data_IF_474246130868
#
_entry.id   IF_474246130868
#
_cell.length_a   1.000
_cell.length_b   1.000
_cell.length_c   1.000
_cell.angle_alpha   90.00
_cell.angle_beta   90.00
_cell.angle_gamma   90.00
#
_symmetry.space_group_name_H-M   'P 1'
#
loop_
_entity.id
_entity.type
_entity.pdbx_description
1 polymer ?
#
# COMPACT_ATOMS: atom_id res chain seq x y z
N UNK A 1 16.68 -22.31 -12.35
CA UNK A 1 17.94 -22.45 -11.00
C UNK A 1 16.34 -22.54 -9.51
N UNK A 2 16.48 -22.96 -8.77
CA UNK A 2 15.38 -22.66 -7.46
C UNK A 2 16.16 -21.60 -6.70
N UNK A 3 15.48 -20.35 -6.46
CA UNK A 3 16.09 -19.49 -5.37
C UNK A 3 15.34 -19.64 -4.24
N UNK A 4 15.99 -20.06 -3.39
CA UNK A 4 15.73 -19.68 -1.91
C UNK A 4 14.71 -18.15 -1.34
N UNK A 5 13.59 -18.56 -0.74
CA UNK A 5 13.80 -17.03 -0.41
C UNK A 5 13.78 -16.84 0.68
N UNK A 6 14.48 -15.60 0.66
CA UNK A 6 15.38 -15.04 1.73
C UNK A 6 15.37 -13.68 2.25
N UNK A 7 14.41 -13.77 3.08
CA UNK A 7 13.82 -12.68 3.72
C UNK A 7 14.74 -11.75 5.11
N UNK A 8 15.01 -10.23 4.67
CA UNK A 8 15.85 -9.78 5.02
C UNK A 8 15.52 -9.58 7.00
N UNK A 9 14.12 -9.26 7.00
CA UNK A 9 13.67 -8.60 8.18
C UNK A 9 13.96 -10.12 9.22
N UNK A 10 14.10 -9.82 10.52
CA UNK A 10 14.08 -10.60 11.35
C UNK A 10 12.88 -11.33 11.50
N UNK A 11 11.57 -11.00 11.79
CA UNK A 11 10.86 -11.53 11.92
C UNK A 11 9.23 -9.75 11.51
N UNK A 12 8.17 -10.28 11.56
CA UNK A 12 6.99 -9.16 11.70
C UNK A 12 7.19 -8.22 12.79
N UNK A 13 7.02 -9.40 14.04
CA UNK A 13 6.93 -8.62 15.14
C UNK A 13 7.95 -7.64 15.51
N UNK A 14 9.64 -8.02 15.34
CA UNK A 14 10.19 -7.26 15.29
C UNK A 14 10.68 -6.25 14.62
N UNK A 15 10.03 -5.96 13.20
CA UNK A 15 9.75 -4.66 12.41
C UNK A 15 8.66 -3.73 13.35
N UNK A 16 7.84 -4.37 13.57
CA UNK A 16 6.83 -3.64 14.35
C UNK A 16 7.40 -2.85 15.27
N UNK A 17 7.92 -3.95 16.15
CA UNK A 17 8.58 -2.53 17.68
C UNK A 17 9.50 -2.02 17.06
N UNK A 18 10.67 -1.74 15.86
CA UNK A 18 11.31 -1.06 15.04
C UNK A 18 10.75 0.27 14.84
N UNK A 19 9.37 0.15 14.09
CA UNK A 19 9.30 1.12 14.50
C UNK A 19 8.43 1.64 15.06
N UNK A 20 7.73 1.06 16.31
CA UNK A 20 7.51 1.89 17.57
C UNK A 20 8.23 2.95 18.15
N UNK A 21 9.77 2.35 17.99
CA UNK A 21 10.57 2.79 18.43
C UNK A 21 11.04 3.57 17.63
N UNK A 22 11.11 3.64 16.58
CA UNK A 22 11.19 5.19 15.30
C UNK A 22 10.26 6.26 15.88
N UNK A 23 9.25 6.03 16.12
CA UNK A 23 7.64 6.81 16.81
C UNK A 23 8.66 7.55 18.03
N UNK A 24 8.70 6.69 19.05
CA UNK A 24 9.41 7.07 20.08
C UNK A 24 10.21 8.48 19.95
N UNK A 25 11.14 8.12 19.38
CA UNK A 25 11.94 9.17 18.80
C UNK A 25 11.72 10.06 18.05
N UNK A 26 10.72 10.33 18.13
CA UNK A 26 9.57 10.85 17.01
C UNK A 26 10.18 11.49 15.62
N UNK A 27 10.20 10.41 15.45
CA UNK A 27 10.47 9.88 13.59
C UNK A 27 8.56 10.12 12.82
N UNK A 28 8.90 11.16 11.51
CA UNK A 28 7.61 11.19 11.02
C UNK A 28 7.05 9.90 10.20
N UNK A 29 8.08 9.24 9.78
CA UNK A 29 7.26 8.08 8.81
C UNK A 29 8.24 7.19 9.19
N UNK A 30 7.85 5.91 8.58
CA UNK A 30 8.52 4.69 8.17
C UNK A 30 8.05 4.00 7.01
N UNK A 31 9.22 4.16 6.18
CA UNK A 31 9.08 3.56 4.69
C UNK A 31 9.33 2.51 4.34
N UNK A 32 8.51 1.61 4.25
CA UNK A 32 8.86 -0.01 4.05
C UNK A 32 8.86 -0.44 2.61
N UNK A 33 10.51 -1.00 2.29
CA UNK A 33 10.62 -1.36 1.12
C UNK A 33 9.69 -2.40 0.30
N UNK A 34 9.11 -2.55 -1.30
CA UNK A 34 8.41 -3.50 -1.38
C UNK A 34 9.03 -4.14 -2.61
N UNK A 35 9.57 -5.29 -2.09
CA UNK A 35 10.92 -6.11 -2.87
C UNK A 35 10.50 -7.39 -2.31
N UNK A 36 9.50 -8.10 -2.87
CA UNK A 36 8.77 -9.55 -2.05
C UNK A 36 9.97 -10.41 -2.50
N UNK A 37 10.86 -10.52 -3.06
CA UNK A 37 12.46 -11.73 -2.97
C UNK A 37 13.45 -11.48 -2.49
N UNK A 38 13.95 -10.12 -1.82
CA UNK A 38 14.51 -9.68 -0.32
C UNK A 38 13.67 -9.29 1.03
N UNK A 39 12.29 -8.90 1.03
CA UNK A 39 11.79 -8.44 1.82
C UNK A 39 10.18 -9.50 2.03
N UNK A 40 9.93 -9.38 3.51
CA UNK A 40 8.74 -9.78 3.73
C UNK A 40 7.41 -9.03 3.34
N UNK A 41 6.35 -9.25 2.98
CA UNK A 41 5.61 -8.99 2.42
C UNK A 41 5.10 -7.10 3.19
N UNK A 42 5.46 -6.34 2.40
CA UNK A 42 5.19 -5.10 2.92
C UNK A 42 3.97 -4.36 3.55
N UNK A 43 2.59 -4.57 3.18
CA UNK A 43 1.40 -4.56 3.47
C UNK A 43 1.29 -5.00 4.89
N UNK A 44 1.92 -6.62 5.16
CA UNK A 44 1.41 -7.17 6.54
C UNK A 44 2.38 -7.07 7.31
N UNK A 45 3.84 -6.32 6.76
CA UNK A 45 4.66 -5.76 7.91
C UNK A 45 3.85 -4.24 8.40
N UNK A 46 3.47 -3.51 7.47
CA UNK A 46 2.73 -1.77 7.38
C UNK A 46 1.69 -2.49 8.68
N UNK A 47 0.69 -3.06 8.22
CA UNK A 47 0.06 -3.68 9.38
C UNK A 47 0.22 -4.29 10.69
N UNK A 48 0.90 -4.45 10.46
CA UNK A 48 1.85 -5.17 12.26
C UNK A 48 2.11 -3.72 12.70
N UNK A 49 2.82 -2.83 12.43
CA UNK A 49 3.45 -1.39 12.64
C UNK A 49 2.05 -0.51 12.77
N UNK A 50 0.90 -0.72 11.87
CA UNK A 50 -0.01 0.08 12.48
C UNK A 50 -0.78 -0.34 13.78
N UNK A 51 -0.79 -1.68 14.24
CA UNK A 51 -1.08 -1.90 15.30
C UNK A 51 -0.81 -1.61 16.70
N UNK A 52 0.44 -0.87 16.50
CA UNK A 52 1.64 -0.61 17.36
C UNK A 52 1.67 1.11 17.62
N UNK A 53 1.30 1.41 16.81
CA UNK A 53 1.69 2.58 16.64
C UNK A 53 0.63 3.85 16.20
N UNK A 54 0.73 5.20 16.64
CA UNK A 54 -0.48 5.95 16.80
C UNK A 54 -0.31 7.48 16.27
N UNK A 55 0.85 7.63 15.77
CA UNK A 55 1.28 8.93 15.19
C UNK A 55 2.45 8.65 13.90
N UNK A 56 3.13 8.27 13.70
CA UNK A 56 4.03 7.52 12.78
C UNK A 56 3.19 7.41 11.31
N UNK A 57 3.94 7.83 10.24
CA UNK A 57 3.14 7.77 9.22
C UNK A 57 3.55 6.36 8.50
N UNK A 58 2.95 5.22 7.66
CA UNK A 58 3.26 4.29 7.70
C UNK A 58 3.61 4.33 5.90
N UNK A 59 4.74 4.22 4.81
CA UNK A 59 4.59 4.23 3.99
C UNK A 59 4.81 2.81 3.21
N UNK A 60 4.83 2.56 1.90
CA UNK A 60 5.56 2.21 0.68
C UNK A 60 6.92 2.58 0.11
N UNK A 61 7.79 2.16 -0.34
CA UNK A 61 9.03 2.83 -1.24
C UNK A 61 9.39 1.72 -1.95
N UNK A 62 9.01 1.78 -3.37
CA UNK A 62 7.85 2.29 -3.51
C UNK A 62 6.89 0.75 -4.42
N UNK A 63 5.70 0.92 -3.98
CA UNK A 63 5.21 -0.35 -4.70
C UNK A 63 5.17 -0.43 -6.56
N UNK A 64 4.51 -1.02 -6.64
CA UNK A 64 4.70 -1.00 -8.38
C UNK A 64 3.66 -1.67 -9.30
N UNK A 65 2.86 -1.86 -10.07
CA UNK A 65 1.96 -1.97 -11.04
C UNK A 65 2.68 -3.23 -11.77
N UNK A 66 3.64 -3.69 -11.35
CA UNK A 66 4.25 -4.98 -12.31
C UNK A 66 4.15 -6.09 -11.71
N UNK A 67 4.56 -6.15 -10.00
CA UNK A 67 4.84 -7.06 -9.11
C UNK A 67 3.31 -7.59 -8.58
N UNK A 68 3.00 -6.68 -8.41
CA UNK A 68 1.39 -6.48 -7.83
C UNK A 68 0.00 -5.93 -8.58
N UNK A 69 -0.76 -6.64 -9.02
CA UNK A 69 -1.95 -5.94 -9.74
C UNK A 69 -2.58 -4.88 -8.93
N UNK A 70 -2.89 -3.43 -9.79
CA UNK A 70 -3.57 -2.44 -8.76
C UNK A 70 -4.73 -2.67 -8.16
N UNK A 71 -5.59 -3.37 -8.53
CA UNK A 71 -6.44 -3.64 -7.99
C UNK A 71 -6.51 -4.53 -5.97
N UNK A 72 -5.71 -5.10 -6.44
CA UNK A 72 -4.86 -6.18 -4.90
C UNK A 72 -4.34 -4.93 -4.10
N UNK A 73 -3.05 -4.09 -4.49
CA UNK A 73 -2.50 -2.69 -4.23
C UNK A 73 -3.42 -2.16 -3.18
N UNK A 74 -4.94 -1.75 -3.96
CA UNK A 74 -5.74 -0.47 -3.79
C UNK A 74 -6.61 -1.31 -2.04
N UNK A 75 -6.88 -2.43 -2.56
CA UNK A 75 -7.48 -2.85 -1.40
C UNK A 75 -7.02 -3.23 -0.61
N UNK A 76 -5.08 -3.43 -0.41
CA UNK A 76 -4.52 -4.13 0.48
C UNK A 76 -4.11 -2.38 1.64
N UNK A 77 -3.67 -1.25 0.72
CA UNK A 77 -3.85 -0.26 1.23
C UNK A 77 -4.30 0.33 2.14
N UNK A 78 -6.08 0.22 1.54
CA UNK A 78 -6.94 0.96 2.41
C UNK A 78 -7.16 -0.01 3.28
N UNK A 79 -7.02 -1.27 3.30
CA UNK A 79 -6.84 -1.85 4.69
C UNK A 79 -5.96 -1.81 6.07
N UNK A 80 -4.85 -1.46 5.26
CA UNK A 80 -3.64 -1.14 6.09
C UNK A 80 -4.49 0.65 6.74
N UNK A 81 -5.13 1.30 5.97
CA UNK A 81 -5.57 2.75 6.32
C UNK A 81 -6.62 2.62 6.97
N UNK A 82 -7.21 1.57 7.17
CA UNK A 82 -8.38 1.09 8.00
C UNK A 82 -7.53 0.93 9.73
N UNK A 83 -6.44 0.56 9.89
CA UNK A 83 -5.77 0.17 11.01
C UNK A 83 -5.17 1.33 11.38
N UNK A 84 -4.87 2.26 10.55
CA UNK A 84 -3.62 3.71 10.61
C UNK A 84 -4.78 4.29 9.79
N UNK A 85 -5.29 5.39 10.37
CA UNK A 85 -6.54 6.15 9.56
C UNK A 85 -6.00 7.73 9.70
N UNK A 86 -5.70 7.81 8.28
CA UNK A 86 -5.15 9.32 7.80
C UNK A 86 -3.39 9.62 8.28
N UNK A 87 -2.99 8.17 8.19
CA UNK A 87 -1.58 8.29 8.51
C UNK A 87 -0.41 6.81 7.71
N UNK A 88 -1.42 6.64 6.37
CA UNK A 88 -1.04 5.90 5.41
C UNK A 88 -0.75 6.08 4.01
N UNK A 89 0.23 5.79 3.29
CA UNK A 89 0.83 6.69 2.49
C UNK A 89 1.24 5.11 1.09
N UNK A 90 0.82 5.84 0.06
CA UNK A 90 1.02 4.48 -1.32
C UNK A 90 2.21 5.34 -2.07
N UNK A 91 3.49 4.86 -1.56
CA UNK A 91 4.06 4.96 -2.67
C UNK A 91 4.19 4.26 -4.05
N UNK A 92 4.28 5.07 -5.38
CA UNK A 92 3.78 3.90 -6.00
C UNK A 92 4.47 4.41 -7.48
N UNK A 93 5.55 3.70 -8.18
CA UNK A 93 6.54 3.93 -8.86
C UNK A 93 6.41 2.77 -10.50
N UNK A 94 7.54 3.08 -11.64
CA UNK A 94 7.29 1.91 -11.96
C UNK A 94 8.25 0.48 -11.79
N UNK A 95 9.34 0.45 -10.55
CA UNK A 95 9.19 -0.32 -10.14
C UNK A 95 11.29 -0.70 -10.70
N UNK A 96 12.06 -1.09 -10.13
CA UNK A 96 13.36 -1.27 -10.26
C UNK A 96 13.91 -2.50 -9.71
N UNK A 97 14.75 -2.84 -8.49
CA UNK A 97 15.20 -3.62 -8.13
C UNK A 97 13.97 -4.59 -7.69
N UNK A 98 13.15 -4.75 -7.08
CA UNK A 98 11.84 -5.61 -6.89
C UNK A 98 11.52 -6.42 -8.34
N UNK A 99 11.32 -5.74 -9.11
CA UNK A 99 10.77 -6.14 -10.89
C UNK A 99 12.17 -7.02 -11.65
N UNK A 100 12.82 -6.41 -11.53
CA UNK A 100 14.31 -7.09 -11.99
C UNK A 100 14.97 -8.20 -11.23
N UNK A 101 14.60 -8.39 -10.47
CA UNK A 101 15.45 -9.53 -9.34
C UNK A 101 13.97 -10.67 -9.73
N UNK A 102 12.56 -10.27 -10.26
CA UNK A 102 11.56 -10.95 -10.46
C UNK A 102 11.76 -11.14 -12.01
N UNK A 103 12.58 -10.92 -12.72
CA UNK A 103 13.26 -11.68 -14.07
C UNK A 103 12.31 -10.79 -14.75
N UNK A 104 11.35 -9.72 -14.33
CA UNK A 104 10.49 -8.77 -14.93
C UNK A 104 11.04 -7.51 -15.65
N UNK A 105 10.39 -6.83 -16.47
CA UNK A 105 10.79 -5.13 -17.37
C UNK A 105 9.76 -3.82 -16.23
N UNK A 106 10.95 -3.16 -15.69
CA UNK A 106 9.85 -1.87 -14.71
C UNK A 106 8.87 -1.60 -16.05
N UNK A 107 8.09 -0.85 -15.69
CA UNK A 107 6.38 -0.35 -16.44
C UNK A 107 7.18 0.91 -17.28
N UNK A 108 6.51 1.02 -18.02
CA UNK A 108 6.91 2.13 -18.80
C UNK A 108 5.63 3.46 -17.99
N UNK A 109 5.95 4.56 -18.40
CA UNK A 109 5.63 5.79 -18.11
C UNK A 109 4.08 5.40 -18.18
N UNK A 110 3.41 5.75 -19.23
CA UNK A 110 2.26 5.39 -19.96
C UNK A 110 1.34 4.29 -18.88
N UNK A 111 2.45 3.24 -18.33
CA UNK A 111 1.47 1.91 -17.67
C UNK A 111 1.37 2.31 -16.48
N UNK A 112 2.49 3.12 -15.58
CA UNK A 112 2.37 3.50 -14.68
C UNK A 112 1.23 4.71 -14.03
N UNK A 113 1.26 5.91 -15.32
CA UNK A 113 0.23 6.46 -15.60
C UNK A 113 -1.36 5.66 -15.40
N UNK A 114 -1.65 4.93 -16.36
CA UNK A 114 -2.47 4.12 -16.54
C UNK A 114 -3.44 3.40 -14.98
N UNK A 115 -2.20 2.95 -14.58
CA UNK A 115 -1.97 2.09 -13.12
C UNK A 115 -2.47 3.32 -11.91
N UNK A 116 -1.96 4.37 -12.06
CA UNK A 116 -2.28 5.43 -11.08
C UNK A 116 -3.51 5.92 -11.20
N UNK A 117 -4.01 6.24 -12.18
CA UNK A 117 -5.58 6.41 -12.68
C UNK A 117 -6.65 5.57 -12.35
N UNK A 118 -6.34 4.45 -12.16
CA UNK A 118 -6.95 3.73 -11.90
C UNK A 118 -7.59 3.14 -10.06
N UNK A 119 -5.62 3.35 -9.79
CA UNK A 119 -5.58 3.51 -7.92
C UNK A 119 -6.14 4.17 -7.58
N UNK A 120 -6.60 5.50 -8.30
CA UNK A 120 -7.07 6.92 -7.82
C UNK A 120 -8.37 6.44 -7.69
N UNK A 121 -9.15 5.82 -8.84
CA UNK A 121 -10.50 5.98 -8.96
C UNK A 121 -11.08 4.72 -7.81
N UNK A 122 -10.48 3.44 -7.71
CA UNK A 122 -10.55 2.51 -6.75
C UNK A 122 -10.52 2.94 -5.11
N UNK A 123 -9.56 3.90 -4.95
CA UNK A 123 -9.57 4.72 -3.78
C UNK A 123 -10.67 5.40 -3.21
N UNK A 124 -10.87 6.44 -4.40
CA UNK A 124 -12.14 7.05 -4.27
C UNK A 124 -13.52 6.37 -4.24
N UNK A 125 -13.34 5.49 -4.12
CA UNK A 125 -14.41 4.49 -4.52
C UNK A 125 -15.41 4.49 -5.27
N UNK A 126 -14.72 5.06 -6.83
CA UNK A 126 -14.98 5.30 -8.21
C UNK A 126 -15.41 3.70 -8.83
N UNK A 127 -16.66 4.06 -9.57
CA UNK A 127 -16.25 2.68 -10.81
C UNK A 127 -15.32 3.09 -11.81
N UNK A 128 -14.26 2.14 -12.00
CA UNK A 128 -13.38 2.40 -13.33
C UNK A 128 -13.84 1.29 -14.31
N UNK A 129 -13.72 1.43 -15.30
CA UNK A 129 -14.51 1.07 -16.90
C UNK A 129 -12.85 -0.11 -17.02
N UNK A 130 -11.70 0.15 -16.67
CA UNK A 130 -10.60 -0.45 -16.99
C UNK A 130 -10.38 -2.04 -16.54
N UNK A 131 -11.24 -2.25 -15.02
CA UNK A 131 -11.72 -3.21 -14.25
C UNK A 131 -13.55 -3.62 -14.06
N UNK A 132 -13.55 -4.87 -15.23
CA UNK A 132 -15.19 -5.61 -14.93
C UNK A 132 -14.81 -6.10 -14.08
N UNK A 133 -15.42 -5.66 -13.06
CA UNK A 133 -15.87 -6.80 -12.01
C UNK A 133 -16.70 -7.19 -12.27
N UNK A 134 -17.07 -8.60 -12.04
CA UNK A 134 -18.11 -9.41 -12.20
C UNK A 134 -19.10 -8.53 -11.53
N UNK A 135 -20.59 -8.27 -11.70
CA UNK A 135 -21.65 -7.97 -11.28
C UNK A 135 -21.63 -9.02 -9.81
N UNK A 136 -21.36 -9.73 -9.68
CA UNK A 136 -21.44 -10.86 -8.54
C UNK A 136 -20.77 -10.38 -7.02
N UNK A 137 -19.01 -9.53 -7.98
CA UNK A 137 -18.66 -9.38 -6.60
C UNK A 137 -19.08 -8.01 -5.84
N UNK A 138 -20.20 -7.16 -6.52
CA UNK A 138 -20.34 -6.06 -6.20
C UNK A 138 -21.78 -5.71 -5.18
N UNK A 139 -21.90 -7.28 -4.42
CA UNK A 139 -23.10 -7.15 -3.42
C UNK A 139 -23.00 -7.13 -2.16
N UNK A 140 -21.80 -7.32 -1.62
CA UNK A 140 -21.28 -7.47 -0.02
C UNK A 140 -20.68 -5.77 0.11
N UNK A 141 -21.44 -4.95 0.86
CA UNK A 141 -21.82 -3.74 1.10
C UNK A 141 -20.51 -3.56 1.64
N UNK A 142 -19.29 -2.82 1.26
CA UNK A 142 -18.44 -1.41 2.32
C UNK A 142 -18.89 -0.32 1.37
N UNK A 143 -19.81 0.07 2.50
CA UNK A 143 -20.35 1.61 2.69
C UNK A 143 -18.65 2.63 3.18
N UNK A 144 -17.92 2.65 1.96
CA UNK A 144 -16.65 4.04 2.25
C UNK A 144 -17.58 4.82 2.50
N UNK A 145 -17.70 5.22 4.37
CA UNK A 145 -18.21 6.43 4.44
C UNK A 145 -16.66 7.53 4.84
N UNK A 146 -15.60 7.84 3.89
CA UNK A 146 -15.01 8.77 4.32
C UNK A 146 -15.46 10.23 4.50
N UNK A 147 -15.82 10.21 6.21
CA UNK A 147 -16.22 11.30 6.34
C UNK A 147 -16.24 13.42 5.60
N UNK A 148 -17.13 13.48 4.87
CA UNK A 148 -17.03 14.90 4.43
C UNK A 148 -17.03 15.74 5.23
N UNK A 149 -16.36 16.48 6.03
CA UNK A 149 -16.20 17.73 6.11
C UNK A 149 -17.45 18.87 6.23
N UNK A 150 -18.12 19.40 6.82
CA UNK A 150 -19.63 20.39 7.00
C UNK A 150 -18.77 21.44 6.18
N UNK A 151 -19.13 21.82 5.32
CA UNK A 151 -18.75 23.12 4.69
C UNK A 151 -18.52 24.18 5.67
N UNK A 152 -17.75 25.01 6.27
CA UNK A 152 -17.87 26.04 6.92
C UNK A 152 -19.17 27.00 6.81
N UNK A 153 -20.05 27.59 7.03
CA UNK A 153 -21.00 28.40 6.90
C UNK A 153 -20.46 29.96 7.53
N UNK A 154 -19.98 30.44 6.56
CA UNK A 154 -19.76 31.44 6.90
C UNK A 154 -20.71 32.36 7.54
N UNK A 155 -19.97 33.32 8.26
CA UNK A 155 -20.54 34.42 8.92
C UNK A 155 -19.95 35.71 8.65
#
# INVERSE_FOLDING_TARGET
MTLPLRLEARSVDAFAADVRRAEALRWDAAFQPDSQLRRRDTYVLMAAAARVTDRILLATLLSNPVNRHPTVTASSIATVDELAPGRTLLGWGVGDTAVRLAGMRPARVHELEASTRLMRALLDGQASTSVRASRRACRTTVRCRSGSRPAARGR
#
